data_IF_369070186610
#
_entry.id   IF_369070186610
#
_cell.length_a   1.000
_cell.length_b   1.000
_cell.length_c   1.000
_cell.angle_alpha   90.00
_cell.angle_beta   90.00
_cell.angle_gamma   90.00
#
_symmetry.space_group_name_H-M   'P 1'
#
loop_
_entity.id
_entity.type
_entity.pdbx_description
1 polymer ?
#
# COMPACT_ATOMS: atom_id res chain seq x y z
N UNK A 1 -18.51 -2.50 15.48
CA UNK A 1 -17.73 -2.29 13.85
C UNK A 1 -16.01 -2.68 14.27
N UNK A 2 -15.78 -3.73 13.32
CA UNK A 2 -15.14 -4.29 12.70
C UNK A 2 -13.34 -3.53 12.32
N UNK A 3 -12.67 -3.36 12.70
CA UNK A 3 -11.52 -2.81 12.02
C UNK A 3 -10.79 -3.61 11.42
N UNK A 4 -10.25 -3.47 10.00
CA UNK A 4 -9.77 -4.11 9.18
C UNK A 4 -7.95 -3.75 9.62
N UNK A 5 -7.39 -4.48 9.22
CA UNK A 5 -5.73 -4.20 8.80
C UNK A 5 -5.64 -5.51 7.79
N UNK A 6 -4.92 -4.56 6.80
CA UNK A 6 -4.32 -5.54 5.81
C UNK A 6 -2.89 -5.54 5.68
N UNK A 7 -2.09 -6.27 5.72
CA UNK A 7 -0.85 -6.56 5.44
C UNK A 7 -0.62 -6.69 4.05
N UNK A 8 -0.10 -5.81 3.30
CA UNK A 8 0.16 -5.80 1.73
C UNK A 8 1.62 -6.31 1.59
N UNK A 9 2.31 -7.25 0.99
CA UNK A 9 3.70 -7.35 0.43
C UNK A 9 3.58 -7.49 -0.89
N UNK A 10 4.49 -6.06 -1.28
CA UNK A 10 4.15 -6.12 -2.84
C UNK A 10 5.46 -5.67 -3.42
N UNK A 11 6.12 -6.11 -4.83
CA UNK A 11 7.16 -6.35 -5.15
C UNK A 11 7.16 -5.88 -6.97
N UNK A 12 5.95 -5.72 -7.58
CA UNK A 12 5.62 -5.58 -9.05
C UNK A 12 4.40 -4.93 -8.85
N UNK A 13 3.96 -4.22 -10.13
CA UNK A 13 2.76 -3.84 -10.60
C UNK A 13 2.03 -3.32 -9.50
N UNK A 14 2.32 -1.77 -9.89
CA UNK A 14 2.13 -0.83 -8.80
C UNK A 14 1.03 -0.28 -9.07
N UNK A 15 0.75 -0.49 -10.26
CA UNK A 15 -0.89 0.63 -10.60
C UNK A 15 -1.80 -0.42 -10.30
N UNK A 16 -1.69 -1.74 -10.16
CA UNK A 16 -2.31 -2.85 -9.49
C UNK A 16 -2.90 -3.20 -8.24
N UNK A 17 -1.84 -2.56 -7.36
CA UNK A 17 -1.72 -2.31 -6.38
C UNK A 17 -2.34 -1.11 -5.81
N UNK A 18 -2.64 -0.06 -6.54
CA UNK A 18 -3.51 1.42 -6.20
C UNK A 18 -4.64 0.66 -6.40
N UNK A 19 -5.15 0.42 -7.51
CA UNK A 19 -6.37 -0.05 -7.58
C UNK A 19 -7.09 -1.41 -6.74
N UNK A 20 -5.93 -2.09 -5.80
CA UNK A 20 -6.50 -3.03 -5.20
C UNK A 20 -6.99 -2.45 -3.84
N UNK A 21 -5.89 -1.26 -3.54
CA UNK A 21 -5.80 -0.52 -1.99
C UNK A 21 -7.55 0.32 -2.28
N UNK A 22 -7.47 1.23 -3.80
CA UNK A 22 -8.74 1.91 -4.01
C UNK A 22 -9.90 1.20 -4.03
N UNK A 23 -9.99 0.12 -4.13
CA UNK A 23 -10.92 -0.74 -4.04
C UNK A 23 -11.24 -1.46 -2.22
N UNK A 24 -10.01 -1.68 -1.85
CA UNK A 24 -10.19 -2.27 0.08
C UNK A 24 -10.29 -0.86 0.73
N UNK A 25 -10.43 0.40 0.35
CA UNK A 25 -10.41 1.80 1.07
C UNK A 25 -11.71 1.45 1.71
N UNK A 26 -11.77 2.20 2.92
CA UNK A 26 -12.91 2.37 3.50
C UNK A 26 -12.84 2.72 5.13
N UNK A 27 -13.66 3.56 6.22
CA UNK A 27 -13.70 4.54 7.03
C UNK A 27 -12.74 3.23 8.33
N UNK A 28 -12.82 2.06 8.62
CA UNK A 28 -12.28 1.25 9.20
C UNK A 28 -11.15 0.29 8.79
N UNK A 29 -10.55 0.81 8.04
CA UNK A 29 -9.36 -0.37 7.10
C UNK A 29 -8.42 0.22 7.52
N UNK A 30 -7.08 -0.27 7.42
CA UNK A 30 -5.57 0.38 7.53
C UNK A 30 -4.58 -0.57 6.50
N UNK A 31 -3.94 -0.16 5.91
CA UNK A 31 -2.87 -0.91 5.14
C UNK A 31 -1.54 -0.53 5.67
N UNK A 32 -0.76 -1.45 5.75
CA UNK A 32 0.68 -1.72 6.16
C UNK A 32 0.96 -2.74 4.68
N UNK A 33 2.04 -1.41 4.65
CA UNK A 33 2.73 -2.12 3.07
C UNK A 33 4.18 -1.96 3.45
N UNK A 34 4.50 -3.33 3.06
CA UNK A 34 5.52 -3.86 3.35
C UNK A 34 6.06 -3.92 1.56
N UNK A 35 7.52 -3.21 1.47
CA UNK A 35 7.90 -3.24 -0.54
C UNK A 35 9.22 -3.96 -0.08
N UNK A 36 9.23 -5.06 -0.82
CA UNK A 36 10.10 -6.10 -1.10
C UNK A 36 11.35 -5.26 -1.40
N UNK A 37 12.64 -5.82 -0.36
CA UNK A 37 13.71 -5.18 -0.71
C UNK A 37 14.96 -4.60 -1.85
N UNK A 38 14.56 -6.10 -3.01
CA UNK A 38 15.24 -6.34 -4.01
C UNK A 38 14.62 -5.44 -4.89
N UNK A 39 13.45 -4.96 -5.06
CA UNK A 39 12.98 -3.94 -6.06
C UNK A 39 13.81 -3.04 -6.07
N UNK A 40 13.94 -1.99 -7.80
CA UNK A 40 14.62 -1.07 -7.70
C UNK A 40 14.12 0.16 -6.76
N UNK A 41 14.82 1.02 -6.65
CA UNK A 41 14.33 2.25 -5.80
C UNK A 41 13.50 2.93 -6.64
N UNK A 42 13.29 2.73 -7.75
CA UNK A 42 12.26 3.82 -8.41
C UNK A 42 10.70 3.36 -8.54
N UNK A 43 10.64 1.81 -7.86
CA UNK A 43 9.57 1.45 -7.50
C UNK A 43 9.40 1.50 -6.17
N UNK A 44 10.48 1.62 -5.12
CA UNK A 44 9.86 2.72 -3.85
C UNK A 44 9.61 3.54 -3.44
N UNK A 45 10.22 4.22 -4.76
CA UNK A 45 9.61 5.63 -4.15
C UNK A 45 8.71 5.90 -4.88
N UNK A 46 7.95 5.39 -6.04
CA UNK A 46 6.81 4.94 -6.84
C UNK A 46 5.81 4.72 -5.80
N UNK A 47 5.89 3.76 -4.91
CA UNK A 47 4.97 2.99 -4.52
C UNK A 47 4.67 4.29 -3.00
N UNK A 48 5.80 4.88 -2.51
CA UNK A 48 5.38 5.83 -1.45
C UNK A 48 4.96 6.85 -1.95
N UNK A 49 5.46 7.85 -3.12
CA UNK A 49 4.63 8.49 -3.47
C UNK A 49 3.06 8.20 -3.97
N UNK A 50 2.82 6.91 -4.58
CA UNK A 50 1.41 6.44 -4.85
C UNK A 50 0.55 6.33 -2.94
N UNK A 51 1.11 6.45 -2.39
CA UNK A 51 0.03 5.91 -1.08
C UNK A 51 0.57 6.96 -0.08
N UNK A 52 1.26 8.12 -0.64
CA UNK A 52 1.66 9.72 0.18
C UNK A 52 0.19 9.94 0.88
N UNK A 53 -1.05 10.08 0.00
CA UNK A 53 -1.90 10.72 0.24
C UNK A 53 -3.46 9.83 0.95
N UNK A 54 -3.28 8.83 1.79
CA UNK A 54 -4.05 7.92 2.20
C UNK A 54 -3.48 7.58 3.35
N UNK A 55 -3.98 8.28 4.55
CA UNK A 55 -3.51 8.68 6.00
C UNK A 55 -3.85 7.40 6.77
N UNK A 56 -4.39 6.01 6.04
CA UNK A 56 -4.64 5.27 6.45
C UNK A 56 -3.40 3.62 6.03
N UNK A 57 -2.64 4.41 5.05
CA UNK A 57 -1.47 3.77 4.79
C UNK A 57 0.09 3.88 5.89
N UNK A 58 0.30 2.36 6.02
CA UNK A 58 1.70 2.82 6.62
C UNK A 58 2.39 1.69 6.09
N UNK A 59 3.76 2.15 5.76
CA UNK A 59 4.98 1.64 4.96
C UNK A 59 5.80 1.03 6.64
N UNK A 60 6.34 -0.50 6.42
CA UNK A 60 7.08 -1.12 7.19
C UNK A 60 8.13 -2.04 6.68
#
# INVERSE_FOLDING_TARGET
MINIVYLLIIYKNLEQVIRLVDRLNGANVQFLIHVDKKVPNDYFTGAQRAFQSYENCTFI
#
